data_IF_968848558477
#
_entry.id   IF_968848558477
#
_cell.length_a   1.000
_cell.length_b   1.000
_cell.length_c   1.000
_cell.angle_alpha   90.00
_cell.angle_beta   90.00
_cell.angle_gamma   90.00
#
_symmetry.space_group_name_H-M   'P 1'
#
loop_
_entity.id
_entity.type
_entity.pdbx_description
1 polymer ?
#
# COMPACT_ATOMS: atom_id res chain seq x y z
N UNK A 1 12.07 -9.40 2.46
CA UNK A 1 11.51 -8.14 2.40
C UNK A 1 10.90 -7.37 3.50
N UNK A 2 10.97 -6.38 3.35
CA UNK A 2 9.93 -5.54 4.14
C UNK A 2 8.43 -4.95 4.41
N UNK A 3 7.57 -5.67 3.31
CA UNK A 3 6.42 -6.08 3.27
C UNK A 3 5.92 -7.40 3.24
N UNK A 4 4.88 -7.57 4.00
CA UNK A 4 4.18 -8.62 4.02
C UNK A 4 2.83 -8.90 3.60
N UNK A 5 2.60 -9.67 2.67
CA UNK A 5 1.28 -10.12 1.73
C UNK A 5 0.69 -11.25 2.31
N UNK A 6 -0.73 -10.89 2.66
CA UNK A 6 -1.71 -11.72 3.32
C UNK A 6 -2.69 -11.69 2.63
N UNK A 7 -3.46 -12.46 1.65
CA UNK A 7 -4.87 -12.88 0.95
C UNK A 7 -5.66 -13.30 1.15
N UNK A 8 -6.61 -13.03 1.91
CA UNK A 8 -7.81 -13.57 2.14
C UNK A 8 -8.81 -13.72 1.17
N UNK A 9 -10.05 -14.52 1.55
CA UNK A 9 -11.46 -14.72 0.44
C UNK A 9 -11.64 -13.05 0.67
N UNK A 10 -11.48 -12.22 1.24
CA UNK A 10 -12.44 -11.10 1.56
C UNK A 10 -11.53 -10.18 0.98
N UNK A 11 -10.15 -10.03 1.45
CA UNK A 11 -9.64 -9.02 1.00
C UNK A 11 -7.69 -9.43 0.48
N UNK A 12 -6.90 -8.09 0.76
CA UNK A 12 -5.70 -8.39 0.95
C UNK A 12 -5.11 -7.63 1.80
N UNK A 13 -4.48 -8.02 3.09
CA UNK A 13 -3.48 -7.03 4.07
C UNK A 13 -2.21 -7.11 3.83
N UNK A 14 -1.48 -5.93 3.42
CA UNK A 14 -0.02 -5.63 3.28
C UNK A 14 0.72 -5.18 4.37
N UNK A 15 1.48 -5.68 5.24
CA UNK A 15 1.93 -4.70 6.25
C UNK A 15 3.25 -4.47 6.19
N UNK A 16 3.31 -3.26 6.48
CA UNK A 16 5.10 -3.05 6.38
C UNK A 16 5.77 -3.46 7.48
N UNK A 17 6.67 -3.57 7.65
CA UNK A 17 7.70 -4.53 7.96
C UNK A 17 8.10 -3.45 8.99
N UNK A 18 7.97 -2.78 10.12
CA UNK A 18 8.78 -2.23 11.03
C UNK A 18 10.02 -3.32 12.08
N UNK A 19 10.12 -4.57 11.87
CA UNK A 19 11.44 -5.06 12.92
C UNK A 19 12.62 -4.63 12.69
N UNK A 20 13.10 -3.39 11.61
CA UNK A 20 14.32 -2.97 11.60
C UNK A 20 14.13 -1.43 12.05
N UNK A 21 12.96 -0.92 13.12
CA UNK A 21 12.79 0.21 13.48
C UNK A 21 12.31 0.28 14.96
N UNK A 22 12.84 -0.54 15.73
CA UNK A 22 11.85 -0.41 16.85
C UNK A 22 12.67 0.43 17.76
N UNK A 23 12.59 1.10 18.78
CA UNK A 23 13.37 1.36 19.66
C UNK A 23 13.17 3.13 19.66
N UNK A 24 14.07 4.01 19.46
CA UNK A 24 14.36 5.45 19.89
C UNK A 24 14.24 6.02 18.01
N UNK A 25 14.62 5.25 17.22
CA UNK A 25 14.55 5.79 15.74
C UNK A 25 13.70 5.64 14.92
N UNK A 26 12.73 6.07 15.27
CA UNK A 26 11.16 6.04 14.89
C UNK A 26 11.12 7.56 14.42
N UNK A 27 11.92 8.37 14.16
CA UNK A 27 12.00 9.75 13.56
C UNK A 27 10.79 9.70 11.92
N UNK A 28 9.48 11.05 12.22
CA UNK A 28 9.53 11.14 11.33
C UNK A 28 9.61 10.62 9.92
N UNK A 29 10.73 11.23 9.29
CA UNK A 29 11.54 11.36 8.46
C UNK A 29 12.08 9.82 7.71
N UNK A 30 12.33 9.00 9.02
CA UNK A 30 13.06 7.99 8.78
C UNK A 30 11.84 7.23 8.24
N UNK A 31 10.91 7.17 9.11
CA UNK A 31 9.31 6.53 8.96
C UNK A 31 9.11 6.83 7.48
N UNK A 32 8.80 7.68 6.62
CA UNK A 32 8.04 8.54 5.30
C UNK A 32 9.28 7.82 4.37
N UNK A 33 10.79 7.70 4.49
CA UNK A 33 11.25 7.08 3.79
C UNK A 33 11.01 5.50 3.47
N UNK A 34 10.87 4.83 4.74
CA UNK A 34 10.77 3.27 4.66
C UNK A 34 9.18 3.53 4.04
N UNK A 35 8.22 4.36 4.32
CA UNK A 35 7.19 3.85 3.74
C UNK A 35 6.77 3.98 2.10
N UNK A 36 7.83 5.14 1.88
CA UNK A 36 7.91 5.86 0.50
C UNK A 36 8.46 4.03 -0.52
N UNK A 37 9.46 3.72 0.08
CA UNK A 37 9.94 2.46 -0.67
C UNK A 37 9.30 1.19 -0.84
N UNK A 38 8.12 1.42 0.72
CA UNK A 38 7.80 0.41 0.90
C UNK A 38 6.49 0.79 -0.14
N UNK A 39 5.88 1.08 -0.55
CA UNK A 39 4.77 1.95 -1.52
C UNK A 39 5.62 1.44 -3.16
N UNK A 40 6.58 1.49 -3.25
CA UNK A 40 7.23 0.87 -4.74
C UNK A 40 6.87 -0.26 -5.04
N UNK A 41 7.33 -0.77 -3.86
CA UNK A 41 7.61 -2.06 -3.42
C UNK A 41 5.88 -2.82 -3.63
N UNK A 42 4.97 -2.26 -2.77
CA UNK A 42 3.83 -2.60 -3.15
C UNK A 42 3.23 -2.95 -4.38
N UNK A 43 3.27 -1.46 -5.36
CA UNK A 43 2.29 -1.42 -6.09
C UNK A 43 3.36 -2.55 -7.66
N UNK A 44 4.72 -2.74 -7.30
CA UNK A 44 5.23 -3.56 -8.19
C UNK A 44 4.47 -5.26 -8.23
N UNK A 45 4.50 -5.49 -6.81
CA UNK A 45 3.87 -6.30 -6.44
C UNK A 45 2.33 -6.74 -6.88
N UNK A 46 1.46 -5.80 -6.54
CA UNK A 46 0.16 -5.81 -7.02
C UNK A 46 0.33 -6.36 -8.45
N UNK A 47 0.87 -5.63 -9.44
CA UNK A 47 1.00 -5.93 -10.57
C UNK A 47 1.88 -7.15 -10.89
N UNK A 48 2.64 -7.60 -10.18
CA UNK A 48 2.91 -8.92 -10.75
C UNK A 48 2.47 -10.14 -10.39
N UNK A 49 1.89 -9.83 -9.49
CA UNK A 49 1.17 -11.34 -8.60
C UNK A 49 -0.78 -11.06 -9.07
N UNK A 50 -1.15 -9.59 -9.78
CA UNK A 50 -2.14 -9.50 -10.37
C UNK A 50 -3.32 -9.64 -9.27
N UNK A 51 -2.91 -8.78 -8.44
CA UNK A 51 -3.85 -8.91 -6.55
C UNK A 51 -4.74 -7.78 -7.00
N UNK A 52 -6.17 -8.35 -7.00
CA UNK A 52 -7.57 -7.59 -7.37
C UNK A 52 -8.30 -7.33 -6.25
N UNK A 53 -9.45 -6.46 -6.22
CA UNK A 53 -10.37 -6.68 -4.93
C UNK A 53 -9.81 -5.43 -4.08
N UNK A 54 -10.42 -5.74 -2.81
CA UNK A 54 -10.01 -4.85 -2.07
C UNK A 54 -8.56 -5.00 -1.12
N UNK A 55 -7.81 -3.91 -1.04
CA UNK A 55 -6.46 -4.33 -0.65
C UNK A 55 -6.28 -2.76 0.60
N UNK A 56 -5.97 -3.50 1.66
CA UNK A 56 -5.63 -2.48 3.10
C UNK A 56 -4.13 -2.33 3.18
N UNK A 57 -3.41 -1.04 3.16
CA UNK A 57 -2.01 -1.14 3.47
C UNK A 57 -1.89 -0.65 4.63
N UNK A 58 -1.33 -1.79 5.50
CA UNK A 58 -0.87 -0.89 6.93
C UNK A 58 0.51 -0.21 7.36
N UNK A 59 0.55 0.91 6.62
CA UNK A 59 1.90 1.79 6.77
C UNK A 59 2.13 2.04 8.16
N UNK A 60 3.75 1.62 8.39
CA UNK A 60 4.32 2.81 9.71
C UNK A 60 3.60 3.73 10.00
N UNK A 61 3.44 3.90 10.80
CA UNK A 61 2.04 4.96 11.58
C UNK A 61 3.06 6.14 11.20
N UNK A 62 2.29 7.30 10.76
CA UNK A 62 2.89 8.78 9.74
C UNK A 62 2.24 10.05 11.01
N UNK A 63 2.66 10.56 10.55
CA UNK A 63 1.72 12.05 11.86
C UNK A 63 1.71 12.86 10.75
N UNK A 64 2.42 13.42 9.92
CA UNK A 64 2.48 14.18 9.03
C UNK A 64 1.50 14.17 7.87
N UNK A 65 0.47 15.22 7.92
CA UNK A 65 -0.25 14.69 6.89
C UNK A 65 -0.05 15.04 5.34
N UNK A 66 1.50 15.93 5.14
CA UNK A 66 1.59 15.90 4.36
C UNK A 66 2.65 14.79 3.68
N UNK A 67 2.91 13.87 4.45
CA UNK A 67 3.50 12.76 4.07
C UNK A 67 2.71 11.62 3.87
N UNK A 68 1.61 11.79 4.39
CA UNK A 68 0.64 10.60 3.86
C UNK A 68 0.22 11.23 2.38
N UNK A 69 -0.07 12.36 2.43
CA UNK A 69 -0.37 12.54 0.55
C UNK A 69 0.39 12.29 0.19
N UNK A 70 1.42 12.43 -0.11
CA UNK A 70 2.96 12.43 -0.71
C UNK A 70 3.19 10.72 -1.07
N UNK A 71 2.93 9.56 0.04
CA UNK A 71 2.68 8.32 -0.27
C UNK A 71 1.26 7.99 -1.14
N UNK A 72 -0.25 8.95 -0.90
CA UNK A 72 -0.74 8.21 -2.18
C UNK A 72 -0.56 8.84 -3.31
N UNK A 73 -0.01 9.56 -3.61
CA UNK A 73 0.83 10.15 -4.73
C UNK A 73 1.58 9.33 -5.36
N UNK A 74 2.47 8.72 -4.72
CA UNK A 74 3.53 8.04 -5.35
C UNK A 74 3.04 6.24 -5.55
N UNK A 75 1.97 6.24 -4.73
CA UNK A 75 1.25 4.72 -4.82
C UNK A 75 0.92 5.08 -6.21
N UNK A 76 -0.55 6.28 -6.60
CA UNK A 76 -0.69 6.21 -7.56
C UNK A 76 -0.15 6.64 -8.77
N UNK A 77 0.98 7.21 -8.35
CA UNK A 77 2.10 6.99 -9.63
C UNK A 77 2.57 5.86 -10.17
N UNK A 78 3.39 5.01 -8.77
CA UNK A 78 3.43 3.98 -9.26
C UNK A 78 2.12 2.83 -10.23
N UNK A 79 1.40 3.13 -9.78
CA UNK A 79 0.50 2.35 -10.40
C UNK A 79 -0.27 2.64 -11.54
N UNK A 80 0.25 4.08 -11.95
CA UNK A 80 -0.18 4.49 -13.73
C UNK A 80 0.62 3.31 -14.74
N UNK A 81 1.83 2.76 -14.42
CA UNK A 81 2.22 1.63 -15.39
C UNK A 81 1.45 0.52 -15.39
N UNK A 82 0.43 0.58 -14.65
CA UNK A 82 -0.36 -0.88 -14.64
C UNK A 82 -1.64 -0.62 -15.81
N UNK A 83 -1.69 -2.10 -16.35
CA UNK A 83 -2.88 -1.94 -16.80
C UNK A 83 -4.15 -1.85 -16.59
N UNK A 84 -4.22 -2.62 -15.14
CA UNK A 84 -5.56 -2.63 -14.52
C UNK A 84 -5.75 -1.59 -13.64
N UNK A 85 -6.93 -1.14 -13.86
CA UNK A 85 -7.28 0.42 -13.10
C UNK A 85 -7.16 -0.30 -11.29
N UNK A 86 -6.70 0.87 -10.93
CA UNK A 86 -6.84 0.94 -9.42
C UNK A 86 -7.50 2.12 -8.57
N UNK A 87 -8.44 2.38 -7.31
CA UNK A 87 -8.99 3.13 -7.11
C UNK A 87 -8.35 3.23 -5.29
N UNK A 88 -7.70 4.26 -5.10
CA UNK A 88 -6.89 4.42 -3.82
C UNK A 88 -7.86 5.80 -3.16
N UNK A 89 -8.71 4.91 -1.97
CA UNK A 89 -9.53 5.67 -1.40
C UNK A 89 -8.74 6.33 -0.29
N UNK A 90 -7.78 6.30 0.43
CA UNK A 90 -7.02 6.99 1.29
C UNK A 90 -6.92 6.61 2.57
N UNK A 91 -6.23 7.36 3.57
CA UNK A 91 -5.57 6.79 4.90
C UNK A 91 -7.53 6.79 5.92
N UNK A 92 -7.60 5.93 6.68
CA UNK A 92 -8.44 5.71 7.28
C UNK A 92 -7.94 6.62 8.94
N UNK A 93 -9.22 6.18 9.80
CA UNK A 93 -8.59 7.27 11.34
C UNK A 93 -8.04 6.54 11.64
N UNK A 94 -7.63 5.20 11.87
CA UNK A 94 -6.32 4.18 11.82
C UNK A 94 -5.01 3.83 11.44
N UNK A 95 -5.10 4.75 10.56
CA UNK A 95 -4.09 4.96 9.38
C UNK A 95 -3.47 3.86 8.41
N UNK A 96 -5.00 3.01 8.31
CA UNK A 96 -4.92 2.26 7.30
C UNK A 96 -4.74 2.93 5.85
N UNK A 97 -4.40 2.14 5.07
CA UNK A 97 -4.64 3.14 3.49
C UNK A 97 -5.88 2.24 2.50
N UNK A 98 -6.98 2.32 2.30
CA UNK A 98 -7.74 1.60 1.64
C UNK A 98 -7.10 1.58 0.51
N UNK A 99 -7.43 0.60 -0.60
CA UNK A 99 -7.35 0.90 -1.89
C UNK A 99 -8.14 -0.17 -3.04
N UNK A 100 -8.57 -0.16 -4.09
CA UNK A 100 -9.22 -1.34 -4.44
C UNK A 100 -8.32 -1.50 -5.97
N UNK A 101 -8.13 -2.56 -6.84
CA UNK A 101 -7.54 -2.75 -8.12
C UNK A 101 -8.51 -3.63 -8.89
N UNK A 102 -8.93 -3.35 -9.76
CA UNK A 102 -10.01 -4.22 -10.57
C UNK A 102 -9.13 -5.59 -10.59
N UNK A 103 -10.22 -6.77 -10.37
CA UNK A 103 -9.55 -8.25 -10.63
C UNK A 103 -10.37 -8.31 -12.40
N UNK A 104 -8.89 -8.89 -12.62
CA UNK A 104 -8.85 -9.09 -14.02
C UNK A 104 -9.94 -10.53 -14.27
N UNK A 105 -9.51 -11.64 -13.22
CA UNK A 105 -10.32 -12.69 -13.63
C UNK A 105 -12.05 -12.10 -13.60
N UNK A 106 -12.52 -11.92 -13.16
CA UNK A 106 -14.18 -11.45 -13.18
C UNK A 106 -14.23 -10.27 -13.66
N UNK A 107 -13.79 -9.87 -14.64
CA UNK A 107 -14.17 -8.78 -15.83
C UNK A 107 -15.13 -9.34 -16.72
N UNK A 108 -14.88 -10.87 -17.11
CA UNK A 108 -15.76 -11.48 -18.24
C UNK A 108 -17.09 -12.11 -17.79
N UNK A 109 -17.15 -11.55 -16.17
CA UNK A 109 -18.98 -12.66 -15.52
C UNK A 109 -19.43 -10.82 -16.03
N UNK A 110 -19.38 -10.34 -16.39
CA UNK A 110 -20.29 -8.98 -16.67
C UNK A 110 -20.37 -8.64 -18.07
#
# INVERSE_FOLDING_TARGET
GFITIDRTEALTAIDVNTGKYTGNNNLEQTVFKVNKEATTEIAKQLRLRDIGGIIIIDYIDMHEEENKKEIIELLAQSLKKDRTKSQILGFTKLNLLEMTRKNMCNNDDY
#
